data_IF_920648178425
#
_entry.id   IF_920648178425
#
_cell.length_a   1.000
_cell.length_b   1.000
_cell.length_c   1.000
_cell.angle_alpha   90.00
_cell.angle_beta   90.00
_cell.angle_gamma   90.00
#
_symmetry.space_group_name_H-M   'P 1'
#
loop_
_entity.id
_entity.type
_entity.pdbx_description
1 polymer ?
#
# COMPACT_ATOMS: atom_id res chain seq x y z
N UNK A 1 -3.07 20.49 -0.99
CA UNK A 1 -2.76 18.64 -1.04
C UNK A 1 -4.02 18.02 -0.09
N UNK A 2 -4.92 18.63 0.20
CA UNK A 2 -6.24 17.80 0.82
C UNK A 2 -6.99 17.51 -0.27
N UNK A 3 -7.63 18.13 -0.96
CA UNK A 3 -8.82 17.87 -2.42
C UNK A 3 -8.20 16.97 -2.92
N UNK A 4 -6.86 16.25 -2.85
CA UNK A 4 -6.56 15.18 -4.08
C UNK A 4 -6.60 13.56 -3.30
N UNK A 5 -6.31 13.81 -2.14
CA UNK A 5 -6.71 12.44 -1.55
C UNK A 5 -7.48 12.76 -0.68
N UNK A 6 -8.96 11.65 -0.59
CA UNK A 6 -10.33 12.10 0.38
C UNK A 6 -11.30 10.42 -0.05
N UNK A 7 -12.06 10.71 0.37
CA UNK A 7 -13.11 9.16 0.69
C UNK A 7 -12.92 8.38 1.31
N UNK A 8 -12.91 7.34 0.92
CA UNK A 8 -12.33 5.52 2.12
C UNK A 8 -11.29 5.09 1.42
N UNK A 9 -10.26 4.95 2.55
CA UNK A 9 -9.17 4.90 2.24
C UNK A 9 -8.68 3.63 2.77
N UNK A 10 -8.12 2.30 2.20
CA UNK A 10 -7.69 1.23 3.48
C UNK A 10 -6.26 1.28 3.46
N UNK A 11 -5.72 0.90 4.28
CA UNK A 11 -4.24 0.68 4.59
C UNK A 11 -3.70 -0.72 5.02
N UNK A 12 -2.74 -1.16 4.70
CA UNK A 12 -2.81 -2.72 5.06
C UNK A 12 -1.19 -2.49 6.20
N UNK A 13 -1.24 -3.56 7.71
CA UNK A 13 0.24 -3.46 7.97
C UNK A 13 0.17 -2.12 8.88
N UNK A 14 -0.70 -1.56 9.36
CA UNK A 14 -1.12 -0.16 10.20
C UNK A 14 -0.69 0.26 11.54
N UNK A 15 0.30 -1.26 12.21
CA UNK A 15 0.66 -1.10 13.64
C UNK A 15 1.68 -0.51 13.94
N UNK A 16 3.05 -0.13 13.15
CA UNK A 16 3.68 0.63 12.91
C UNK A 16 4.53 1.14 11.72
N UNK A 17 5.54 1.75 11.53
CA UNK A 17 6.16 2.25 10.62
C UNK A 17 5.68 2.60 9.58
N UNK A 18 5.90 2.85 8.19
CA UNK A 18 5.73 3.20 7.36
C UNK A 18 3.83 3.46 7.25
N UNK A 19 3.54 2.31 7.58
CA UNK A 19 1.85 1.97 7.92
C UNK A 19 1.22 2.84 8.93
N UNK A 20 1.76 2.88 10.06
CA UNK A 20 0.98 3.64 10.90
C UNK A 20 1.57 5.23 10.52
N UNK A 21 2.59 5.83 9.76
CA UNK A 21 2.81 7.22 9.81
C UNK A 21 2.08 7.20 8.71
N UNK A 22 1.23 6.45 7.78
CA UNK A 22 0.71 7.05 6.12
C UNK A 22 -1.05 6.91 6.59
N UNK A 23 -1.62 6.38 8.36
CA UNK A 23 -2.53 6.76 8.61
C UNK A 23 -2.49 7.74 9.31
N UNK A 24 -1.74 8.43 10.02
CA UNK A 24 -1.41 9.52 10.30
C UNK A 24 -1.37 10.65 9.55
N UNK A 25 -1.08 10.66 8.65
CA UNK A 25 -0.39 12.13 8.08
C UNK A 25 -2.02 11.96 6.96
N UNK A 26 -2.71 10.73 6.30
CA UNK A 26 -4.29 10.74 6.38
C UNK A 26 -5.17 11.50 6.94
N UNK A 27 -5.42 10.98 8.09
CA UNK A 27 -5.58 11.30 9.75
C UNK A 27 -5.81 13.04 9.22
N UNK A 28 -4.52 13.03 9.75
CA UNK A 28 -4.39 15.13 9.85
C UNK A 28 -4.63 15.85 8.35
N UNK A 29 -4.02 15.04 6.96
CA UNK A 29 -4.22 15.84 5.51
C UNK A 29 -5.41 16.10 4.97
N UNK A 30 -6.10 14.87 5.05
CA UNK A 30 -7.73 14.56 4.35
C UNK A 30 -9.09 15.47 5.27
N UNK A 31 -9.70 15.72 4.29
CA UNK A 31 -11.16 16.51 4.50
C UNK A 31 -11.93 15.29 5.75
N UNK A 32 -12.90 15.89 6.46
CA UNK A 32 -13.87 15.41 7.40
C UNK A 32 -14.39 14.28 6.71
N UNK A 33 -14.78 14.04 5.14
CA UNK A 33 -15.43 13.38 4.70
C UNK A 33 -14.65 12.14 4.18
N UNK A 34 -13.63 12.08 4.75
CA UNK A 34 -12.26 10.83 4.46
C UNK A 34 -12.57 9.68 5.49
N UNK A 35 -12.58 8.51 5.12
CA UNK A 35 -12.94 7.57 6.34
C UNK A 35 -11.39 6.46 6.10
N UNK A 36 -10.70 5.97 7.09
CA UNK A 36 -9.43 5.44 7.08
C UNK A 36 -9.77 4.09 7.68
N UNK A 37 -9.69 3.04 7.11
CA UNK A 37 -9.58 1.39 7.20
C UNK A 37 -8.45 1.48 7.04
N UNK A 38 -7.53 1.56 9.04
CA UNK A 38 -6.79 0.73 9.12
C UNK A 38 -6.28 -0.72 9.83
N UNK A 39 -5.71 -0.94 8.44
CA UNK A 39 -5.29 -2.66 9.20
C UNK A 39 -4.16 -3.39 9.22
N UNK A 40 -4.47 -3.94 10.32
CA UNK A 40 -3.64 -5.12 10.86
C UNK A 40 -3.88 -6.51 11.66
N UNK A 41 -3.41 -7.62 12.05
CA UNK A 41 -3.05 -8.67 12.43
C UNK A 41 -4.05 -9.11 13.53
N UNK A 42 -3.30 -8.05 14.48
CA UNK A 42 -3.34 -8.11 16.17
C UNK A 42 -3.99 -6.71 16.39
N UNK A 43 -5.05 -6.28 16.43
CA UNK A 43 -5.83 -4.91 16.65
C UNK A 43 -6.09 -4.31 17.95
N UNK A 44 -5.89 -5.52 19.05
CA UNK A 44 -5.98 -5.68 20.59
C UNK A 44 -4.56 -5.99 21.25
N UNK A 45 -3.49 -6.32 20.33
CA UNK A 45 -2.15 -6.71 20.78
C UNK A 45 -1.30 -5.38 21.02
N UNK A 46 -0.36 -5.75 22.04
CA UNK A 46 0.38 -4.69 22.61
C UNK A 46 1.39 -4.00 21.50
N UNK A 47 1.45 -4.28 19.90
CA UNK A 47 2.40 -3.53 19.20
C UNK A 47 1.30 -2.46 18.19
N UNK A 48 0.08 -2.86 18.29
CA UNK A 48 -0.87 -1.66 18.13
C UNK A 48 -1.58 -0.50 19.14
N UNK A 49 -0.68 -0.51 20.44
CA UNK A 49 -1.06 0.54 20.84
C UNK A 49 -0.98 1.85 20.31
N UNK A 50 -0.12 2.48 20.46
CA UNK A 50 -0.29 3.34 18.79
C UNK A 50 -0.75 3.75 17.66
N UNK A 51 -1.40 2.52 17.20
CA UNK A 51 -2.67 2.84 16.57
C UNK A 51 -3.79 2.95 16.74
N UNK A 52 -4.47 2.47 18.23
CA UNK A 52 -5.15 2.77 18.47
C UNK A 52 -5.46 3.83 20.05
N UNK A 53 -4.56 4.05 20.17
CA UNK A 53 -4.26 5.88 20.39
C UNK A 53 -4.54 7.16 19.30
N UNK A 54 -4.00 6.54 18.19
CA UNK A 54 -4.27 7.56 17.01
C UNK A 54 -6.22 7.39 16.70
N UNK A 55 -6.25 6.34 16.36
CA UNK A 55 -7.83 5.86 16.49
C UNK A 55 -8.79 6.77 17.55
N UNK A 56 -8.41 7.14 18.56
CA UNK A 56 -8.66 7.44 19.75
C UNK A 56 -8.72 9.15 19.32
N UNK A 57 -7.34 9.48 18.74
CA UNK A 57 -7.05 11.26 18.68
C UNK A 57 -8.31 11.44 17.56
N UNK A 58 -8.59 10.45 16.38
CA UNK A 58 -9.26 10.72 15.57
C UNK A 58 -10.57 10.47 15.34
N UNK A 59 -11.27 9.65 16.24
CA UNK A 59 -12.60 9.88 16.72
C UNK A 59 -13.50 9.72 15.80
N UNK A 60 -14.09 8.20 14.70
CA UNK A 60 -14.94 8.74 13.78
C UNK A 60 -14.28 8.69 12.21
N UNK A 61 -13.13 9.03 12.11
CA UNK A 61 -12.18 8.97 11.26
C UNK A 61 -11.39 8.27 10.46
N UNK A 62 -10.72 7.04 11.81
CA UNK A 62 -10.32 6.10 11.66
C UNK A 62 -11.07 5.12 12.39
N UNK A 63 -11.17 3.51 11.86
CA UNK A 63 -11.41 2.70 12.05
C UNK A 63 -10.42 1.21 11.57
N UNK A 64 -9.73 0.57 12.90
CA UNK A 64 -8.94 -0.39 12.78
C UNK A 64 -9.94 -1.74 12.69
N UNK A 65 -9.53 -2.38 11.68
CA UNK A 65 -9.90 -3.54 11.04
C UNK A 65 -8.35 -4.94 10.95
N UNK A 66 -9.22 -6.02 11.87
CA UNK A 66 -8.36 -7.08 12.00
C UNK A 66 -7.98 -7.50 10.86
N UNK A 67 -6.80 -7.48 9.83
CA UNK A 67 -6.67 -8.25 8.96
C UNK A 67 -4.84 -9.16 8.60
N UNK A 68 -4.60 -10.35 8.36
CA UNK A 68 -3.69 -10.77 8.29
C UNK A 68 -4.01 -11.21 6.86
N UNK A 69 -2.84 -10.25 5.73
CA UNK A 69 -2.56 -10.39 4.29
C UNK A 69 -2.89 -12.26 3.99
N UNK A 70 -2.30 -12.89 4.54
CA UNK A 70 -1.23 -14.01 4.26
C UNK A 70 -2.93 -15.65 4.94
N UNK A 71 -3.82 -14.81 4.73
CA UNK A 71 -5.54 -15.57 5.51
C UNK A 71 -6.38 -14.99 4.47
N UNK A 72 -7.12 -15.99 3.66
CA UNK A 72 -8.16 -15.65 3.37
C UNK A 72 -9.49 -15.86 3.95
N UNK A 73 -9.35 -16.21 4.86
CA UNK A 73 -10.41 -15.83 5.57
C UNK A 73 -10.67 -14.29 6.87
N UNK A 74 -9.31 -13.97 6.88
CA UNK A 74 -9.42 -12.71 7.40
C UNK A 74 -9.23 -11.54 6.68
N UNK A 75 -8.87 -11.66 4.93
CA UNK A 75 -9.39 -10.76 4.09
C UNK A 75 -10.98 -10.78 3.79
N UNK A 76 -11.46 -12.00 4.09
CA UNK A 76 -12.90 -12.23 3.69
C UNK A 76 -13.59 -11.47 4.95
N UNK A 77 -13.28 -11.70 6.17
CA UNK A 77 -13.36 -11.15 7.12
C UNK A 77 -13.41 -9.31 7.02
N UNK A 78 -12.53 -8.74 6.74
CA UNK A 78 -12.21 -8.00 6.76
C UNK A 78 -13.00 -6.83 5.64
N UNK A 79 -13.32 -7.51 4.30
CA UNK A 79 -14.30 -7.05 3.21
C UNK A 79 -15.69 -6.82 3.89
N UNK A 80 -16.03 -7.73 4.31
CA UNK A 80 -17.39 -7.85 5.06
C UNK A 80 -17.34 -6.38 5.97
N UNK A 81 -16.67 -6.55 7.03
CA UNK A 81 -16.83 -5.26 7.95
C UNK A 81 -16.35 -3.51 7.12
N UNK A 82 -15.45 -3.96 5.82
CA UNK A 82 -15.33 -2.52 5.37
C UNK A 82 -16.90 -2.18 4.82
N UNK A 83 -17.37 -3.39 3.99
CA UNK A 83 -18.17 -3.14 2.88
C UNK A 83 -19.73 -2.42 3.58
N UNK A 84 -19.96 -2.98 4.86
CA UNK A 84 -21.08 -2.90 5.74
C UNK A 84 -20.99 -1.18 6.35
N UNK A 85 -19.62 -0.41 6.54
CA UNK A 85 -19.44 0.70 6.78
C UNK A 85 -19.69 1.10 5.37
N UNK A 86 -18.77 1.08 4.62
CA UNK A 86 -19.10 2.34 3.59
C UNK A 86 -20.27 2.31 2.32
N UNK A 87 -21.02 1.59 2.45
CA UNK A 87 -22.34 1.29 2.18
C UNK A 87 -22.08 1.91 0.45
N UNK A 88 -22.47 2.71 -0.31
CA UNK A 88 -22.87 2.57 -1.11
C UNK A 88 -21.95 3.72 -2.33
N UNK A 89 -20.80 4.21 -1.04
CA UNK A 89 -19.61 5.35 -1.44
C UNK A 89 -18.89 4.33 -2.48
N UNK A 90 -18.37 3.28 -2.07
CA UNK A 90 -17.07 2.11 -2.45
C UNK A 90 -15.70 3.28 -1.80
N UNK A 91 -15.01 2.37 -2.63
CA UNK A 91 -13.22 2.36 -2.13
C UNK A 91 -12.47 3.18 -2.92
N UNK A 92 -12.02 4.23 -2.20
CA UNK A 92 -11.44 4.98 -2.79
C UNK A 92 -9.69 4.55 -3.63
N UNK A 93 -9.14 4.50 -2.48
CA UNK A 93 -7.95 3.79 -1.84
C UNK A 93 -7.64 2.72 -1.51
N UNK A 94 -7.05 1.75 -2.18
CA UNK A 94 -6.42 0.39 -1.33
C UNK A 94 -4.98 0.79 -1.72
N UNK A 95 -3.92 0.95 -0.04
CA UNK A 95 -2.93 1.32 -0.20
C UNK A 95 -1.83 -0.60 0.51
N UNK A 96 -1.69 -1.37 -0.10
CA UNK A 96 -0.94 -2.36 0.68
C UNK A 96 0.36 -2.42 0.91
N UNK A 97 0.82 -2.00 1.83
CA UNK A 97 2.11 -1.59 2.49
C UNK A 97 2.36 -3.37 3.34
N UNK A 98 1.28 -3.83 3.53
CA UNK A 98 1.59 -4.70 4.79
C UNK A 98 2.94 -5.75 3.90
N UNK A 99 3.99 -5.96 4.81
CA UNK A 99 5.09 -6.74 3.96
C UNK A 99 5.95 -7.41 5.05
N UNK A 100 6.92 -8.65 4.61
CA UNK A 100 7.80 -9.63 5.36
C UNK A 100 9.23 -9.50 4.44
N UNK A 101 9.97 -9.50 4.82
CA UNK A 101 11.43 -10.03 4.95
C UNK A 101 11.74 -11.03 5.71
N UNK A 102 11.73 -12.34 5.61
CA UNK A 102 12.84 -13.23 5.57
C UNK A 102 13.70 -14.00 4.34
N UNK A 103 14.82 -14.49 5.50
CA UNK A 103 15.38 -14.61 6.72
C UNK A 103 15.86 -13.11 6.92
N UNK A 104 15.75 -12.87 8.05
CA UNK A 104 16.84 -11.48 8.33
C UNK A 104 18.11 -11.06 7.96
N UNK A 105 18.18 -9.99 7.71
CA UNK A 105 19.28 -9.21 6.61
C UNK A 105 20.68 -10.36 7.30
N UNK A 106 21.67 -9.97 5.90
CA UNK A 106 21.63 -9.88 4.74
C UNK A 106 20.60 -10.86 3.84
N UNK A 107 19.98 -12.32 4.34
CA UNK A 107 19.10 -12.76 3.25
C UNK A 107 19.96 -13.55 2.26
N UNK A 108 20.75 -13.95 2.84
CA UNK A 108 21.87 -14.36 1.57
C UNK A 108 21.71 -15.81 0.77
N UNK A 109 21.96 -16.19 0.08
CA UNK A 109 21.17 -17.43 -0.68
C UNK A 109 21.73 -18.60 0.35
N UNK A 110 22.98 -18.30 1.20
CA UNK A 110 23.37 -19.94 2.12
C UNK A 110 22.20 -19.97 3.14
N UNK A 111 21.60 -18.40 3.42
CA UNK A 111 20.59 -18.62 4.61
C UNK A 111 19.10 -18.68 3.90
N UNK A 112 18.84 -19.08 2.76
CA UNK A 112 17.25 -18.76 2.31
C UNK A 112 17.35 -20.20 2.10
N UNK A 113 16.37 -20.69 2.93
CA UNK A 113 15.64 -21.76 2.24
C UNK A 113 13.88 -21.69 1.74
N UNK A 114 13.73 -22.98 0.94
CA UNK A 114 12.03 -22.61 -0.01
C UNK A 114 11.12 -22.37 1.05
N UNK A 115 11.21 -22.61 2.49
CA UNK A 115 10.52 -22.01 3.21
C UNK A 115 9.72 -20.35 3.56
N UNK A 116 11.14 -19.80 3.37
CA UNK A 116 11.07 -18.37 3.13
C UNK A 116 10.87 -17.94 2.29
N UNK A 117 11.12 -18.36 0.89
CA UNK A 117 10.70 -17.77 -0.34
C UNK A 117 8.80 -17.92 -0.27
N UNK A 118 8.68 -19.29 -0.01
CA UNK A 118 6.81 -19.51 0.09
C UNK A 118 6.10 -18.20 0.94
N UNK A 119 7.06 -18.04 2.06
CA UNK A 119 5.83 -17.12 3.28
C UNK A 119 6.18 -15.59 2.28
N UNK A 120 7.63 -15.71 2.11
CA UNK A 120 7.67 -13.96 1.70
C UNK A 120 6.42 -13.96 0.50
N UNK A 121 6.23 -14.58 -0.42
CA UNK A 121 6.00 -14.84 -1.32
C UNK A 121 4.35 -14.37 -0.96
N UNK A 122 3.72 -15.43 -0.05
CA UNK A 122 2.31 -15.48 0.28
C UNK A 122 1.59 -13.84 0.52
N UNK A 123 2.73 -13.62 1.93
CA UNK A 123 2.14 -12.15 2.75
C UNK A 123 2.56 -11.06 1.69
N UNK A 124 3.85 -11.30 0.30
CA UNK A 124 3.89 -9.58 -0.62
C UNK A 124 3.52 -9.80 -1.48
N UNK A 125 2.66 -10.80 -2.26
CA UNK A 125 2.29 -10.73 -3.33
C UNK A 125 0.89 -11.55 -3.48
N UNK A 126 0.76 -12.51 -2.93
CA UNK A 126 -0.49 -13.28 -2.63
C UNK A 126 -1.80 -12.67 -2.24
N UNK A 127 -1.14 -12.06 -1.09
CA UNK A 127 -1.76 -11.01 -0.21
C UNK A 127 -2.64 -10.13 -0.74
N UNK A 128 -1.46 -9.10 -1.26
CA UNK A 128 -1.84 -8.56 -2.25
C UNK A 128 -2.92 -8.94 -3.49
N UNK A 129 -2.72 -9.40 -4.03
CA UNK A 129 -3.52 -10.08 -4.69
C UNK A 129 -4.85 -10.51 -4.65
N UNK A 130 -4.97 -11.25 -3.46
CA UNK A 130 -6.74 -11.74 -3.42
C UNK A 130 -7.28 -10.38 -2.32
N UNK A 131 -6.27 -9.78 -1.82
CA UNK A 131 -6.94 -8.20 -1.33
C UNK A 131 -7.63 -7.28 -2.39
N UNK A 132 -7.08 -7.62 -3.50
CA UNK A 132 -7.30 -6.48 -4.92
C UNK A 132 -8.76 -6.78 -5.22
N UNK A 133 -8.45 -8.56 -5.74
CA UNK A 133 -9.66 -9.55 -6.21
C UNK A 133 -10.83 -9.40 -5.36
N UNK A 134 -10.81 -9.20 -4.25
CA UNK A 134 -12.01 -9.07 -3.05
C UNK A 134 -12.48 -7.95 -2.93
N UNK A 135 -11.76 -6.66 -2.44
CA UNK A 135 -12.03 -5.21 -2.40
C UNK A 135 -12.31 -4.65 -4.27
N UNK A 136 -11.94 -5.31 -5.35
CA UNK A 136 -12.45 -4.85 -6.44
C UNK A 136 -14.67 -4.75 -6.92
N UNK A 137 -14.60 -5.21 -6.32
CA UNK A 137 -16.37 -4.21 -6.34
C UNK A 137 -16.71 -2.83 -5.98
N UNK A 138 -16.05 -2.81 -4.59
CA UNK A 138 -15.84 -1.73 -4.02
C UNK A 138 -15.03 -0.42 -4.62
N UNK A 139 -13.94 -1.18 -5.44
CA UNK A 139 -13.03 -0.13 -5.91
C UNK A 139 -13.91 0.10 -7.52
N UNK A 140 -14.73 -0.25 -8.18
CA UNK A 140 -15.14 -0.21 -9.45
C UNK A 140 -16.50 0.91 -8.89
N UNK A 141 -17.11 0.49 -7.80
CA UNK A 141 -18.06 1.42 -6.89
C UNK A 141 -17.89 2.54 -7.16
N UNK A 142 -16.23 2.79 -6.32
CA UNK A 142 -15.85 4.03 -5.98
C UNK A 142 -15.38 4.94 -7.57
N UNK A 143 -14.84 3.83 -8.59
CA UNK A 143 -14.33 4.46 -9.82
C UNK A 143 -15.71 5.21 -10.67
N UNK A 144 -17.03 4.30 -10.84
CA UNK A 144 -18.18 4.72 -11.22
C UNK A 144 -19.20 6.10 -10.92
N UNK A 145 -18.08 6.34 -9.72
CA UNK A 145 -19.01 7.26 -9.39
C UNK A 145 -18.76 9.18 -10.09
N UNK A 146 -20.05 9.67 -10.01
CA UNK A 146 -20.04 10.53 -11.30
C UNK A 146 -18.85 11.74 -10.68
N UNK A 147 -17.86 12.26 -11.09
CA UNK A 147 -17.42 13.26 -10.95
C UNK A 147 -17.88 14.64 -11.57
N UNK A 148 -17.83 15.63 -10.54
CA UNK A 148 -18.17 17.06 -10.70
C UNK A 148 -17.20 17.36 -12.16
N UNK A 149 -17.83 18.55 -12.64
CA UNK A 149 -17.54 18.50 -14.23
C UNK A 149 -16.50 19.32 -14.27
N UNK A 150 -15.68 19.72 -13.28
CA UNK A 150 -14.10 20.57 -13.07
C UNK A 150 -12.88 19.25 -13.24
N UNK A 151 -13.21 17.88 -13.15
CA UNK A 151 -12.58 16.65 -12.72
C UNK A 151 -12.73 15.99 -14.45
N UNK A 152 -13.05 16.79 -15.27
CA UNK A 152 -13.14 15.98 -16.38
C UNK A 152 -11.85 15.55 -17.58
N UNK A 153 -10.36 15.85 -16.41
CA UNK A 153 -9.26 16.05 -17.39
C UNK A 153 -8.67 14.39 -17.53
N UNK A 154 -9.09 14.37 -16.27
CA UNK A 154 -7.75 12.65 -15.74
C UNK A 154 -8.54 11.59 -15.08
N UNK A 155 -9.08 10.42 -15.34
CA UNK A 155 -10.49 9.62 -15.58
C UNK A 155 -9.57 8.77 -14.44
N UNK A 156 -8.46 8.87 -14.27
CA UNK A 156 -7.56 7.41 -13.02
C UNK A 156 -7.08 8.96 -12.13
N UNK A 157 -7.03 8.50 -10.94
CA UNK A 157 -6.65 8.85 -9.80
C UNK A 157 -6.52 8.52 -8.47
N UNK A 158 -5.87 8.71 -7.50
CA UNK A 158 -6.17 8.43 -6.44
C UNK A 158 -7.28 9.05 -5.19
N UNK A 159 -7.82 9.82 -6.01
CA UNK A 159 -9.52 10.59 -5.58
C UNK A 159 -10.83 9.43 -5.93
N UNK A 160 -10.44 9.15 -7.05
CA UNK A 160 -11.65 8.39 -7.62
C UNK A 160 -11.34 6.82 -7.13
N UNK A 161 -10.50 5.83 -7.81
CA UNK A 161 -10.24 4.58 -7.56
C UNK A 161 -8.75 4.36 -7.84
N UNK A 162 -8.09 3.79 -6.43
CA UNK A 162 -6.73 3.66 -7.06
C UNK A 162 -6.27 2.36 -5.93
N UNK A 163 -4.88 1.47 -6.87
CA UNK A 163 -4.12 0.39 -5.90
C UNK A 163 -3.02 1.60 -6.14
N UNK A 164 -2.20 1.36 -5.27
CA UNK A 164 -1.10 1.20 -4.45
C UNK A 164 -0.05 0.31 -3.31
N UNK A 165 0.85 -0.17 -4.37
CA UNK A 165 1.57 -1.33 -3.75
C UNK A 165 2.60 -0.74 -3.50
N UNK A 166 3.18 -0.84 -2.14
CA UNK A 166 4.17 0.09 -1.77
C UNK A 166 5.76 -1.01 -1.83
N UNK A 167 6.32 -1.05 -2.64
CA UNK A 167 7.37 -2.07 -3.55
C UNK A 167 9.02 -1.47 -3.16
N UNK A 168 9.59 -1.66 -3.83
CA UNK A 168 11.25 -1.00 -3.41
C UNK A 168 12.15 -1.12 -4.79
N UNK A 169 12.82 -0.07 -4.76
CA UNK A 169 14.57 0.02 -5.49
C UNK A 169 14.58 -1.46 -5.81
N UNK A 170 15.01 -1.86 -4.64
CA UNK A 170 15.86 -3.40 -4.57
C UNK A 170 15.03 -4.58 -5.88
N UNK A 171 13.46 -4.12 -6.17
CA UNK A 171 12.76 -5.30 -6.44
C UNK A 171 13.30 -4.81 -8.42
N UNK A 172 13.80 -3.83 -8.63
CA UNK A 172 14.36 -3.39 -10.12
C UNK A 172 15.02 -4.33 -10.63
N UNK A 173 15.13 -5.37 -11.22
CA UNK A 173 15.00 -6.58 -12.35
C UNK A 173 16.79 -5.69 -13.25
N UNK A 174 16.62 -4.65 -13.30
CA UNK A 174 17.92 -3.26 -14.03
C UNK A 174 18.76 -2.89 -13.01
N UNK A 175 18.54 -2.62 -12.12
CA UNK A 175 18.87 -2.01 -10.63
C UNK A 175 19.73 -3.05 -10.06
N UNK A 176 19.23 -4.02 -10.46
CA UNK A 176 19.55 -5.48 -9.34
C UNK A 176 21.36 -5.40 -9.41
N UNK A 177 22.02 -5.49 -10.51
CA UNK A 177 23.37 -5.32 -10.27
C UNK A 177 24.23 -4.17 -9.58
N UNK A 178 23.79 -2.71 -9.58
CA UNK A 178 24.21 -1.74 -8.84
C UNK A 178 23.63 -2.07 -7.27
N UNK A 179 22.43 -2.51 -7.02
CA UNK A 179 22.03 -2.79 -5.50
C UNK A 179 22.64 -3.74 -4.64
N UNK A 180 22.90 -4.86 -5.40
CA UNK A 180 22.40 -6.59 -4.85
C UNK A 180 23.93 -6.49 -3.61
N UNK A 181 24.59 -6.15 -3.56
CA UNK A 181 26.00 -5.95 -2.80
C UNK A 181 25.76 -5.13 -1.19
N UNK A 182 24.43 -4.27 -1.85
CA UNK A 182 23.88 -3.60 -0.06
C UNK A 182 22.85 -4.38 0.45
N UNK A 183 22.20 -5.17 -0.36
CA UNK A 183 21.03 -6.06 0.74
C UNK A 183 20.82 -7.89 -1.00
N UNK A 184 20.87 -8.59 -0.19
CA UNK A 184 20.81 -9.58 -1.06
C UNK A 184 19.51 -10.10 -0.83
N UNK A 185 18.98 -10.44 0.02
CA UNK A 185 17.38 -10.26 0.55
C UNK A 185 16.56 -11.10 -0.92
N UNK A 186 17.10 -12.10 -1.06
CA UNK A 186 16.03 -13.07 -2.23
C UNK A 186 14.75 -13.13 -2.23
N UNK A 187 14.26 -13.67 -1.31
CA UNK A 187 12.50 -13.60 -1.08
C UNK A 187 12.23 -12.68 -0.70
N UNK A 188 12.58 -11.32 -0.60
CA UNK A 188 11.88 -9.94 -0.48
C UNK A 188 12.21 -9.24 -1.87
N UNK A 189 12.98 -9.61 -2.71
CA UNK A 189 13.38 -9.21 -3.92
C UNK A 189 12.62 -9.48 -4.89
N UNK A 190 12.49 -10.70 -5.21
CA UNK A 190 12.02 -11.66 -5.98
C UNK A 190 10.29 -11.11 -5.84
N UNK A 191 9.57 -11.48 -4.69
CA UNK A 191 8.40 -11.08 -4.20
C UNK A 191 8.21 -9.83 -4.30
N UNK A 192 9.17 -8.55 -4.41
CA UNK A 192 8.65 -6.97 -5.01
C UNK A 192 8.68 -7.06 -6.53
N UNK A 193 10.04 -7.70 -6.84
CA UNK A 193 9.45 -8.12 -8.59
C UNK A 193 8.80 -8.51 -9.00
N UNK A 194 7.80 -9.70 -8.47
CA UNK A 194 6.47 -10.20 -8.40
C UNK A 194 5.15 -9.24 -8.74
N UNK A 195 5.41 -8.80 -7.42
CA UNK A 195 4.52 -7.09 -7.25
C UNK A 195 4.36 -6.52 -8.01
N UNK A 196 5.73 -5.78 -8.82
CA UNK A 196 5.57 -5.14 -9.76
C UNK A 196 5.08 -5.79 -10.81
N UNK A 197 4.61 -7.00 -11.06
CA UNK A 197 4.35 -7.76 -12.22
C UNK A 197 2.89 -7.74 -12.04
N UNK A 198 2.70 -7.81 -10.87
CA UNK A 198 1.49 -7.81 -10.84
C UNK A 198 0.14 -7.00 -10.62
N UNK A 199 1.55 -5.57 -10.00
CA UNK A 199 1.05 -4.07 -10.56
C UNK A 199 0.68 -3.90 -11.90
N UNK A 200 1.85 -4.13 -12.61
CA UNK A 200 1.30 -4.02 -14.27
C UNK A 200 0.21 -5.20 -14.86
N UNK A 201 0.16 -6.05 -14.80
CA UNK A 201 -1.09 -7.16 -14.99
C UNK A 201 -2.66 -6.12 -14.71
N UNK A 202 -2.95 -5.73 -13.08
CA UNK A 202 -3.87 -5.64 -12.57
C UNK A 202 -4.24 -3.69 -13.52
N UNK A 203 -2.87 -3.04 -13.63
CA UNK A 203 -3.20 -2.31 -14.73
C UNK A 203 -3.49 -1.70 -16.07
N UNK A 204 -2.92 -3.31 -16.73
CA UNK A 204 -4.05 -3.25 -17.85
C UNK A 204 -5.22 -3.68 -18.16
N UNK A 205 -5.71 -4.66 -17.25
CA UNK A 205 -6.67 -5.21 -16.68
C UNK A 205 -8.28 -4.05 -16.53
N UNK A 206 -7.53 -3.07 -15.46
CA UNK A 206 -8.51 -2.09 -14.76
C UNK A 206 -8.44 -0.91 -15.10
N UNK A 207 -8.04 -0.81 -16.51
CA UNK A 207 -7.74 0.29 -17.57
C UNK A 207 -9.11 0.89 -17.63
N UNK A 208 -9.86 0.00 -18.43
CA UNK A 208 -11.55 -0.27 -18.92
C UNK A 208 -12.45 0.36 -17.68
N UNK A 209 -11.91 0.13 -16.33
CA UNK A 209 -12.66 0.27 -15.19
C UNK A 209 -12.52 1.60 -14.38
N UNK A 210 -11.03 2.64 -15.26
CA UNK A 210 -10.89 4.00 -14.74
C UNK A 210 -10.12 3.57 -13.42
N UNK A 211 -9.70 2.28 -12.68
CA UNK A 211 -8.90 1.97 -11.62
C UNK A 211 -7.35 2.75 -11.87
N UNK A 212 -6.66 3.50 -11.40
CA UNK A 212 -4.93 3.51 -11.64
C UNK A 212 -5.01 2.78 -10.49
N UNK A 213 -3.50 1.94 -10.74
CA UNK A 213 -2.72 0.90 -10.45
C UNK A 213 -1.33 1.51 -10.36
N UNK A 214 -0.63 1.70 -9.35
CA UNK A 214 0.56 2.03 -9.71
C UNK A 214 1.58 0.85 -8.31
N UNK A 215 2.98 1.02 -8.73
CA UNK A 215 3.81 0.60 -7.17
C UNK A 215 4.78 1.86 -6.50
N UNK A 216 5.17 2.27 -5.43
CA UNK A 216 5.61 3.01 -5.07
C UNK A 216 6.80 2.83 -4.07
N UNK A 217 8.18 3.17 -4.33
CA UNK A 217 9.05 2.65 -3.40
C UNK A 217 8.82 4.25 -2.53
N UNK A 218 9.00 3.28 -1.09
CA UNK A 218 8.99 4.60 0.29
C UNK A 218 10.43 5.43 0.43
N UNK A 219 11.67 4.76 -0.25
CA UNK A 219 12.83 5.00 0.14
C UNK A 219 13.39 4.35 1.23
N UNK A 220 14.66 4.41 1.63
CA UNK A 220 15.41 2.97 2.45
C UNK A 220 15.07 4.15 4.23
N UNK A 221 13.78 3.68 4.58
CA UNK A 221 12.88 3.99 5.64
C UNK A 221 13.52 3.85 7.24
N UNK A 222 13.87 4.59 8.07
CA UNK A 222 13.88 3.93 9.26
C UNK A 222 12.75 3.35 9.95
N UNK A 223 12.38 2.08 9.95
CA UNK A 223 11.99 1.41 10.24
C UNK A 223 12.54 0.01 11.13
N UNK A 224 12.00 -1.10 12.06
CA UNK A 224 12.22 -2.34 12.31
C UNK A 224 12.51 -2.96 11.14
N UNK A 225 12.12 -2.75 9.83
CA UNK A 225 12.98 -3.77 8.45
C UNK A 225 14.10 -2.64 8.11
N UNK A 226 13.94 -1.42 8.45
CA UNK A 226 14.98 -0.96 7.12
C UNK A 226 16.12 -0.36 8.12
N UNK A 227 16.34 -0.66 9.55
CA UNK A 227 17.21 -0.40 10.39
C UNK A 227 16.89 0.95 10.72
N UNK A 228 18.32 1.38 11.71
CA UNK A 228 18.94 2.75 12.12
C UNK A 228 19.41 3.57 11.40
N UNK A 229 20.05 2.56 10.52
CA UNK A 229 21.23 3.27 9.49
C UNK A 229 20.34 3.97 8.20
N UNK A 230 18.78 3.61 8.03
CA UNK A 230 18.28 4.31 7.11
C UNK A 230 18.42 5.81 7.28
N UNK A 231 18.72 6.65 6.18
CA UNK A 231 19.08 7.66 6.35
C UNK A 231 17.27 8.98 6.23
N UNK A 232 16.41 7.68 5.82
CA UNK A 232 15.00 8.55 5.79
C UNK A 232 14.22 8.24 6.79
N UNK A 233 13.31 9.29 7.41
CA UNK A 233 12.41 9.15 8.75
C UNK A 233 11.03 8.33 7.87
N UNK A 234 10.10 7.91 8.62
CA UNK A 234 9.07 7.60 8.27
C UNK A 234 8.24 8.23 7.92
N UNK A 235 8.56 9.75 8.54
CA UNK A 235 7.59 11.22 7.89
C UNK A 235 8.00 11.48 6.71
N UNK A 236 8.95 11.86 6.65
CA UNK A 236 9.64 12.41 5.18
C UNK A 236 9.27 11.84 4.16
N UNK A 237 9.37 10.07 4.51
CA UNK A 237 8.69 8.83 3.47
C UNK A 237 7.58 9.13 2.65
N UNK A 238 6.79 9.38 3.88
CA UNK A 238 5.46 9.37 4.37
C UNK A 238 4.86 10.68 3.23
N UNK A 239 5.06 11.93 3.84
CA UNK A 239 5.24 12.95 3.00
C UNK A 239 5.44 12.55 1.49
N UNK A 240 6.53 12.10 1.28
CA UNK A 240 6.71 12.27 0.01
C UNK A 240 5.48 11.48 -1.02
N UNK A 241 5.59 10.42 -0.30
CA UNK A 241 4.68 9.49 -0.95
C UNK A 241 3.09 10.09 -1.11
N UNK A 242 2.66 10.53 -0.28
CA UNK A 242 1.53 11.43 -0.09
C UNK A 242 1.03 12.35 -1.40
N UNK A 243 1.99 12.82 -1.49
CA UNK A 243 2.31 14.08 -2.41
C UNK A 243 2.19 13.25 -4.37
N UNK A 244 3.29 12.34 -4.23
CA UNK A 244 3.02 11.45 -5.33
C UNK A 244 1.98 10.82 -5.73
N UNK A 245 1.10 9.91 -4.50
CA UNK A 245 -0.25 10.01 -4.76
C UNK A 245 -1.04 10.93 -5.36
N UNK A 246 -1.15 11.92 -4.69
CA UNK A 246 -1.92 13.17 -5.01
C UNK A 246 -1.78 13.66 -6.32
N UNK A 247 -0.77 13.10 -7.36
CA UNK A 247 -0.46 14.03 -8.45
C UNK A 247 -0.76 12.43 -9.25
N UNK A 248 -1.20 11.16 -9.11
CA UNK A 248 -0.71 9.98 -9.59
C UNK A 248 -2.15 10.52 -10.80
N UNK A 249 -2.19 10.15 -12.11
CA UNK A 249 -3.01 10.12 -13.44
C UNK A 249 -2.90 9.04 -14.35
N UNK A 250 -3.79 9.04 -15.54
CA UNK A 250 -3.59 7.80 -16.22
C UNK A 250 -2.43 6.92 -16.78
N UNK A 251 -1.46 8.63 -16.71
CA UNK A 251 0.12 7.95 -17.37
C UNK A 251 0.82 7.61 -16.50
N UNK A 252 0.76 6.82 -14.57
CA UNK A 252 1.37 6.61 -14.39
C UNK A 252 0.74 5.31 -13.55
N UNK A 253 -0.38 4.74 -14.32
CA UNK A 253 -0.80 2.94 -14.09
C UNK A 253 0.68 2.05 -14.59
N UNK A 254 0.24 1.14 -13.91
CA UNK A 254 1.34 0.53 -14.13
C UNK A 254 2.84 0.75 -14.03
N UNK A 255 3.49 2.02 -13.59
CA UNK A 255 4.03 2.50 -13.08
C UNK A 255 5.03 1.81 -11.89
N UNK A 256 6.43 1.82 -11.79
CA UNK A 256 7.25 1.85 -10.45
C UNK A 256 8.10 3.14 -10.37
N UNK A 257 7.08 4.13 -9.52
CA UNK A 257 7.96 5.42 -8.89
C UNK A 257 8.96 5.34 -7.45
N UNK A 258 9.08 6.48 -7.38
CA UNK A 258 9.83 6.17 -6.02
C UNK A 258 8.79 7.20 -4.94
N UNK A 259 9.56 8.14 -3.71
CA UNK A 259 8.52 8.72 -2.99
C UNK A 259 8.89 10.37 -3.47
N UNK A 260 9.45 10.33 -4.33
CA UNK A 260 10.10 11.34 -4.91
C UNK A 260 9.10 11.74 -6.32
N UNK A 261 8.30 10.54 -7.07
CA UNK A 261 8.12 10.53 -8.09
C UNK A 261 8.93 10.62 -9.49
N UNK A 262 10.11 10.55 -8.97
CA UNK A 262 10.48 9.59 -10.17
C UNK A 262 10.58 7.91 -10.87
N UNK A 263 10.65 7.61 -11.95
CA UNK A 263 10.52 6.57 -12.38
C UNK A 263 11.61 5.77 -12.40
N UNK A 264 11.29 4.32 -11.69
CA UNK A 264 12.27 3.39 -10.91
C UNK A 264 12.40 2.14 -12.59
N UNK A 265 13.27 2.32 -13.31
CA UNK A 265 12.82 1.10 -14.37
C UNK A 265 12.78 -0.70 -13.49
N UNK A 266 12.23 -1.56 -14.74
CA UNK A 266 11.37 -2.50 -13.54
C UNK A 266 12.61 -3.86 -13.95
#
# INVERSE_FOLDING_TARGET
MSERLKGNILVTGTNRGIGLELVKQLAEKTGEESHIYACCREPEGVRAEALRDLATQYPGKITIIKLDTSDEDSISGAVRAVSKQIGAAGLNLLINNAAINKPALPGSLAATGKKDMMEVYETNVAGPFLLVKMFLPLLQRAAERDTPEKDKGDKMSCRRSAIINISTLISSIEKCPETFHMAQMYPYRTSKAALNMLTRCQAEEFKTHNILVTSIHPGWVRTEMGGEEAPLTTQDSVVGMLSVMSSLSNKDSGMLLDWQGNMIPW
#
